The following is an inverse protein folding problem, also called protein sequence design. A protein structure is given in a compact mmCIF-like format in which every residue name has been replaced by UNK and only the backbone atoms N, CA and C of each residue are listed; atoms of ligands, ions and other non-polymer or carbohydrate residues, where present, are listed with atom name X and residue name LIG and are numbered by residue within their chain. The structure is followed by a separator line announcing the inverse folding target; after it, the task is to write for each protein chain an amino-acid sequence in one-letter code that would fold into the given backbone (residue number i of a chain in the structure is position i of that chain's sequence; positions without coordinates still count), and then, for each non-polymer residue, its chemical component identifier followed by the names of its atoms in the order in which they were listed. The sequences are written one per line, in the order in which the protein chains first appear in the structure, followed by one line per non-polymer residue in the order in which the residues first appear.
data_IF_566528843919
#
_entry.id   IF_566528843919
#
_cell.length_a   1.000
_cell.length_b   1.000
_cell.length_c   1.000
_cell.angle_alpha   90.00
_cell.angle_beta   90.00
_cell.angle_gamma   90.00
#
_symmetry.space_group_name_H-M   'P 1'
#
loop_
_entity.id
_entity.type
_entity.pdbx_description
1 polymer ?
#
# COMPACT_ATOMS: atom_id res chain seq x y z
N UNK A 1 -51.20 38.72 1.06
CA UNK A 1 -51.51 36.96 1.67
C UNK A 1 -50.42 36.13 0.67
N UNK A 2 -49.07 36.76 0.78
CA UNK A 2 -48.42 36.31 1.84
C UNK A 2 -48.16 34.58 2.39
N UNK A 3 -47.32 33.61 2.60
CA UNK A 3 -46.04 33.38 2.26
C UNK A 3 -46.09 32.15 1.67
N UNK A 4 -45.08 31.68 1.43
CA UNK A 4 -43.51 31.66 2.03
C UNK A 4 -42.45 31.55 0.49
N UNK A 5 -41.81 32.07 0.36
CA UNK A 5 -39.96 32.01 -0.56
C UNK A 5 -39.48 30.73 0.72
N UNK A 6 -39.93 29.84 0.69
CA UNK A 6 -38.60 28.65 1.20
C UNK A 6 -37.28 28.92 1.24
N UNK A 7 -36.76 30.15 1.10
CA UNK A 7 -35.28 30.13 0.78
C UNK A 7 -34.74 29.11 2.02
N UNK A 8 -34.46 27.85 1.70
CA UNK A 8 -33.74 26.85 2.18
C UNK A 8 -32.24 27.48 2.09
N UNK A 9 -31.71 27.55 3.11
CA UNK A 9 -30.34 28.27 3.21
C UNK A 9 -29.20 27.59 2.60
N UNK A 10 -29.15 28.65 1.84
CA UNK A 10 -27.80 28.82 0.31
C UNK A 10 -27.12 27.92 0.85
N UNK A 11 -27.19 26.76 1.11
CA UNK A 11 -26.04 26.21 1.20
C UNK A 11 -24.69 26.50 0.57
N UNK A 12 -23.88 27.42 0.46
CA UNK A 12 -22.22 27.59 -0.80
C UNK A 12 -22.67 26.80 -1.59
N UNK A 13 -23.05 26.68 -3.09
CA UNK A 13 -23.06 25.25 -3.58
C UNK A 13 -21.17 25.57 -4.47
N UNK A 14 -20.50 24.65 -4.14
CA UNK A 14 -18.84 24.64 -4.39
C UNK A 14 -19.19 23.86 -5.74
N UNK A 15 -18.75 24.57 -6.93
CA UNK A 15 -18.58 24.10 -8.11
C UNK A 15 -17.42 23.58 -8.59
N UNK A 16 -17.27 22.56 -9.55
CA UNK A 16 -16.16 21.74 -10.24
C UNK A 16 -15.02 21.59 -9.37
N UNK A 17 -13.46 22.09 -9.54
CA UNK A 17 -12.70 21.32 -9.00
C UNK A 17 -12.59 21.73 -7.37
N UNK A 18 -13.27 23.23 -6.71
CA UNK A 18 -13.39 23.23 -5.14
C UNK A 18 -14.03 22.30 -4.91
N UNK A 19 -15.15 22.14 -5.64
CA UNK A 19 -16.16 21.14 -4.45
C UNK A 19 -15.50 19.53 -4.69
N UNK A 20 -14.48 18.40 -5.50
CA UNK A 20 -13.98 17.89 -5.67
C UNK A 20 -13.06 17.75 -4.44
N UNK A 21 -11.88 19.17 -4.55
CA UNK A 21 -10.96 18.97 -3.53
C UNK A 21 -11.88 19.05 -1.88
N UNK A 22 -13.25 19.60 -1.88
CA UNK A 22 -13.92 19.94 -0.48
C UNK A 22 -14.27 18.31 -0.10
N UNK A 23 -14.91 17.83 -1.22
CA UNK A 23 -15.16 16.17 -1.06
C UNK A 23 -13.76 15.56 -0.22
N UNK A 24 -12.90 15.22 -1.31
CA UNK A 24 -11.75 14.48 -0.55
C UNK A 24 -11.07 15.23 0.58
N UNK A 25 -11.36 16.08 1.12
CA UNK A 25 -10.60 16.94 2.44
C UNK A 25 -11.70 15.90 3.51
N UNK A 26 -13.12 15.87 3.22
CA UNK A 26 -13.82 15.30 3.59
C UNK A 26 -14.14 13.82 3.73
N UNK A 27 -12.53 13.06 3.57
CA UNK A 27 -12.66 11.67 3.08
C UNK A 27 -14.37 11.05 2.36
N UNK A 28 -14.55 11.63 1.60
CA UNK A 28 -15.67 11.33 0.70
C UNK A 28 -15.05 10.94 -0.48
N UNK A 29 -14.58 9.79 -0.88
CA UNK A 29 -13.69 9.35 -1.97
C UNK A 29 -14.44 9.35 -2.86
N UNK A 30 -15.35 8.14 -2.84
CA UNK A 30 -16.26 7.92 -4.47
C UNK A 30 -16.67 8.97 -4.79
N UNK A 31 -17.47 9.98 -4.12
CA UNK A 31 -18.18 11.16 -4.44
C UNK A 31 -16.98 12.41 -5.73
N UNK A 32 -15.94 12.18 -4.50
CA UNK A 32 -15.09 13.12 -5.57
C UNK A 32 -14.46 12.05 -6.83
N UNK A 33 -14.09 10.80 -6.94
CA UNK A 33 -13.94 10.41 -7.96
C UNK A 33 -14.52 10.73 -9.23
N UNK A 34 -16.47 10.12 -8.78
CA UNK A 34 -17.21 10.63 -9.80
C UNK A 34 -17.45 12.44 -10.27
N UNK A 35 -16.85 13.33 -9.62
CA UNK A 35 -16.62 14.72 -9.89
C UNK A 35 -15.19 15.14 -10.59
N UNK A 36 -14.61 14.08 -10.35
CA UNK A 36 -12.96 14.42 -11.17
C UNK A 36 -13.32 13.69 -12.25
N UNK A 37 -14.50 12.79 -12.64
CA UNK A 37 -14.25 12.04 -13.93
C UNK A 37 -15.39 13.33 -14.67
N UNK A 38 -16.27 13.69 -13.82
CA UNK A 38 -16.88 14.83 -15.06
C UNK A 38 -16.34 15.62 -15.01
N UNK A 39 -15.14 16.28 -14.27
CA UNK A 39 -14.48 17.15 -14.73
C UNK A 39 -13.48 17.26 -15.67
N UNK A 40 -12.65 15.94 -15.91
CA UNK A 40 -11.88 15.57 -16.97
C UNK A 40 -12.64 15.02 -18.50
N UNK A 41 -14.45 14.53 -18.70
CA UNK A 41 -14.60 14.71 -19.34
C UNK A 41 -14.55 15.82 -20.49
N UNK A 42 -14.97 16.78 -19.71
CA UNK A 42 -15.16 18.56 -19.92
C UNK A 42 -13.37 18.81 -20.42
N UNK A 43 -12.92 18.48 -19.78
CA UNK A 43 -11.49 19.02 -19.94
C UNK A 43 -10.59 18.03 -19.72
N UNK A 44 -10.40 16.76 -20.97
CA UNK A 44 -8.96 15.95 -21.04
C UNK A 44 -7.91 16.59 -20.60
N UNK A 45 -7.37 18.01 -20.32
CA UNK A 45 -6.13 18.19 -20.02
C UNK A 45 -6.16 19.33 -18.64
N UNK A 46 -6.83 18.90 -17.70
CA UNK A 46 -6.52 19.55 -16.16
C UNK A 46 -5.59 18.35 -15.41
N UNK A 47 -4.44 19.03 -15.52
CA UNK A 47 -3.97 18.50 -14.73
C UNK A 47 -4.25 17.86 -13.06
N UNK A 48 -4.63 18.97 -12.37
CA UNK A 48 -5.53 19.20 -10.81
C UNK A 48 -6.35 18.47 -11.08
N UNK A 49 -7.26 17.88 -11.77
CA UNK A 49 -8.10 17.01 -11.78
C UNK A 49 -7.39 16.15 -12.21
N UNK A 50 -6.56 15.50 -12.73
CA UNK A 50 -6.11 14.45 -12.79
C UNK A 50 -5.25 13.66 -11.86
N UNK A 51 -4.46 14.47 -11.27
CA UNK A 51 -3.76 14.26 -10.19
C UNK A 51 -4.95 14.07 -8.55
N UNK A 52 -6.12 14.87 -8.76
CA UNK A 52 -6.72 14.23 -7.94
C UNK A 52 -7.40 13.05 -7.51
N UNK A 53 -7.72 12.47 -8.77
CA UNK A 53 -8.30 11.45 -9.10
C UNK A 53 -7.66 10.18 -8.94
N UNK A 54 -6.28 10.45 -8.97
CA UNK A 54 -5.10 9.52 -8.87
C UNK A 54 -5.01 9.17 -7.57
N UNK A 55 -5.08 10.53 -6.71
CA UNK A 55 -4.81 10.35 -5.20
C UNK A 55 -6.28 9.82 -4.91
N UNK A 56 -7.80 10.07 -4.98
CA UNK A 56 -8.71 9.22 -4.90
C UNK A 56 -9.10 7.88 -5.08
N UNK A 57 -8.16 7.09 -6.37
CA UNK A 57 -8.35 5.81 -6.39
C UNK A 57 -6.72 5.50 -5.73
N UNK A 58 -6.01 5.80 -5.28
CA UNK A 58 -5.08 5.41 -4.42
C UNK A 58 -5.25 5.50 -2.76
N UNK A 59 -5.71 6.55 -1.70
CA UNK A 59 -6.37 6.42 -0.72
C UNK A 59 -7.12 4.64 -0.16
N UNK A 60 -8.38 4.74 -0.91
CA UNK A 60 -8.98 3.31 -0.40
C UNK A 60 -8.36 2.17 0.06
N UNK A 61 -7.13 2.06 -1.37
CA UNK A 61 -6.25 1.04 -1.25
C UNK A 61 -4.85 1.26 -0.34
N UNK A 62 -4.62 2.43 -0.04
CA UNK A 62 -3.63 2.58 0.91
C UNK A 62 -3.29 2.22 1.99
N UNK A 63 -1.92 1.01 1.85
CA UNK A 63 -1.40 0.96 3.30
C UNK A 63 -0.24 0.89 3.81
N UNK A 64 0.16 1.15 5.36
CA UNK A 64 0.75 1.36 6.11
C UNK A 64 2.15 0.12 5.54
N UNK A 65 3.45 0.87 4.76
CA UNK A 65 3.87 -0.07 4.46
C UNK A 65 4.91 -0.68 5.16
N UNK A 66 4.85 0.13 6.69
CA UNK A 66 5.32 -0.29 8.01
C UNK A 66 4.87 -1.82 8.27
N UNK A 67 3.62 -1.80 7.97
CA UNK A 67 2.41 -2.43 8.81
C UNK A 67 2.35 -3.85 7.62
N UNK A 68 2.45 -3.91 6.22
CA UNK A 68 2.18 -4.50 5.41
C UNK A 68 3.31 -5.57 4.98
N UNK A 69 4.54 -5.54 5.89
CA UNK A 69 5.28 -6.54 5.45
C UNK A 69 5.12 -7.85 5.94
N UNK A 70 4.76 -8.31 5.34
CA UNK A 70 4.20 -9.78 5.18
C UNK A 70 5.74 -10.68 4.58
N UNK A 71 6.46 -11.43 5.02
CA UNK A 71 7.48 -12.99 4.54
C UNK A 71 6.48 -13.72 3.84
N UNK A 72 6.51 -14.60 2.79
CA UNK A 72 6.72 -15.39 2.14
C UNK A 72 7.60 -16.53 2.55
N UNK A 73 6.86 -17.77 1.98
CA UNK A 73 8.00 -18.99 2.06
C UNK A 73 8.84 -19.05 1.73
N UNK A 74 8.82 -18.52 0.44
CA UNK A 74 10.28 -18.30 -0.92
C UNK A 74 11.14 -17.86 0.12
N UNK A 75 10.91 -16.40 0.75
CA UNK A 75 11.74 -15.36 1.77
C UNK A 75 12.37 -16.03 2.81
N UNK A 76 11.02 -17.05 3.65
CA UNK A 76 11.69 -17.42 4.63
C UNK A 76 12.82 -18.35 4.75
N UNK A 77 12.69 -19.57 3.42
CA UNK A 77 13.49 -20.29 2.97
C UNK A 77 14.73 -20.31 1.94
N UNK A 78 14.49 -20.02 1.00
CA UNK A 78 15.50 -20.07 0.05
C UNK A 78 16.17 -18.55 -0.17
N UNK A 79 16.09 -17.28 0.28
CA UNK A 79 16.38 -16.41 0.90
C UNK A 79 17.62 -16.11 2.39
N UNK A 80 19.07 -16.16 1.75
CA UNK A 80 19.76 -16.57 3.05
C UNK A 80 20.92 -14.86 3.30
N UNK A 81 19.86 -14.53 3.36
CA UNK A 81 20.56 -13.08 3.99
C UNK A 81 21.25 -12.80 5.45
N UNK A 82 21.08 -14.27 6.10
CA UNK A 82 22.07 -14.59 7.67
C UNK A 82 23.60 -14.48 7.17
N UNK A 83 24.40 -13.70 7.08
CA UNK A 83 25.44 -13.71 7.93
C UNK A 83 26.25 -14.69 8.62
N UNK A 84 25.68 -14.86 9.77
CA UNK A 84 26.07 -16.00 11.11
C UNK A 84 24.58 -16.81 10.89
N UNK A 85 24.82 -18.21 10.44
CA UNK A 85 24.16 -18.97 10.52
C UNK A 85 23.85 -19.85 12.09
N UNK A 86 25.15 -19.79 12.77
CA UNK A 86 25.12 -20.25 14.40
C UNK A 86 25.36 -19.66 14.90
N UNK A 87 24.61 -18.22 15.18
CA UNK A 87 24.69 -17.08 15.75
C UNK A 87 24.58 -17.45 17.30
N UNK A 88 25.36 -16.38 18.29
CA UNK A 88 25.48 -16.82 19.96
C UNK A 88 23.89 -16.95 20.27
N UNK A 89 23.27 -17.56 21.17
CA UNK A 89 22.37 -17.46 22.02
C UNK A 89 21.62 -15.72 22.53
N UNK A 90 20.96 -14.79 22.14
CA UNK A 90 20.27 -13.46 22.77
C UNK A 90 21.05 -13.03 21.39
N UNK A 91 21.96 -13.05 20.36
CA UNK A 91 22.57 -12.27 19.35
C UNK A 91 21.85 -12.33 17.93
N UNK A 92 20.96 -13.22 17.85
CA UNK A 92 20.17 -13.08 16.66
C UNK A 92 18.41 -13.66 16.95
N UNK A 93 17.39 -13.10 16.37
CA UNK A 93 16.26 -13.06 16.66
C UNK A 93 15.86 -14.67 16.13
N UNK A 94 16.43 -15.95 15.43
CA UNK A 94 16.63 -17.07 15.46
C UNK A 94 16.69 -17.68 16.85
N UNK A 95 17.53 -17.16 17.47
CA UNK A 95 17.54 -17.96 18.56
C UNK A 95 17.75 -16.97 19.95
N UNK A 96 16.48 -16.63 20.24
CA UNK A 96 16.52 -15.54 21.27
C UNK A 96 16.63 -16.44 22.23
N UNK A 97 17.12 -15.84 23.66
CA UNK A 97 17.20 -16.55 24.90
C UNK A 97 16.31 -15.97 25.97
N UNK A 98 15.04 -15.82 24.86
CA UNK A 98 13.23 -16.00 25.69
C UNK A 98 13.27 -17.31 26.05
N UNK A 99 13.32 -18.13 25.48
CA UNK A 99 12.96 -19.26 26.28
C UNK A 99 13.72 -19.94 27.03
N UNK A 100 14.40 -19.42 27.46
CA UNK A 100 15.59 -20.00 28.67
C UNK A 100 14.97 -19.63 30.45
N UNK A 101 13.68 -18.79 30.56
CA UNK A 101 13.63 -18.36 32.00
C UNK A 101 12.24 -17.71 31.92
N UNK A 102 11.65 -17.26 30.89
CA UNK A 102 10.25 -17.21 30.72
C UNK A 102 9.02 -18.23 30.45
N UNK A 103 7.94 -17.64 32.00
CA UNK A 103 6.70 -18.80 32.39
C UNK A 103 6.64 -19.87 31.76
N UNK A 104 5.70 -21.07 32.59
CA UNK A 104 5.40 -22.56 32.12
C UNK A 104 4.65 -22.25 31.67
N UNK A 105 4.50 -22.92 30.02
CA UNK A 105 3.85 -23.62 29.46
C UNK A 105 2.36 -23.90 29.63
N UNK A 106 2.31 -24.20 31.54
CA UNK A 106 0.64 -24.29 32.37
C UNK A 106 0.09 -23.23 32.48
N UNK A 107 0.83 -22.07 32.35
CA UNK A 107 0.82 -20.42 33.03
C UNK A 107 0.27 -19.92 31.83
N UNK A 108 0.94 -19.95 30.36
CA UNK A 108 0.99 -19.42 29.33
C UNK A 108 0.80 -19.93 28.01
N UNK A 109 -0.34 -20.11 27.25
CA UNK A 109 -0.38 -20.98 26.23
C UNK A 109 0.86 -20.79 25.19
N UNK A 110 1.35 -21.37 24.54
CA UNK A 110 2.10 -21.02 23.85
C UNK A 110 1.54 -21.41 22.28
N UNK A 111 2.38 -20.49 21.08
CA UNK A 111 2.14 -21.26 19.38
C UNK A 111 3.41 -22.59 19.40
N UNK A 112 2.91 -22.54 18.12
CA UNK A 112 3.55 -23.87 17.90
C UNK A 112 5.25 -23.75 17.56
N UNK A 113 6.08 -23.02 18.05
CA UNK A 113 7.28 -23.15 18.22
C UNK A 113 7.79 -22.40 19.41
N UNK A 114 6.41 -22.58 20.42
CA UNK A 114 7.17 -22.21 22.13
C UNK A 114 7.55 -21.26 22.28
N UNK A 115 7.12 -19.99 21.81
CA UNK A 115 6.88 -18.52 21.99
C UNK A 115 5.60 -18.39 22.65
N UNK A 116 5.35 -17.77 23.49
CA UNK A 116 4.29 -17.24 24.21
C UNK A 116 2.81 -16.41 23.40
N UNK A 117 1.96 -16.80 24.06
CA UNK A 117 1.06 -16.06 22.65
C UNK A 117 1.15 -14.39 22.88
N UNK A 118 1.36 -13.97 21.93
CA UNK A 118 1.06 -12.44 22.09
C UNK A 118 -0.42 -11.80 22.21
N UNK A 119 -0.51 -10.38 23.09
CA UNK A 119 -1.97 -10.30 23.10
C UNK A 119 -1.93 -9.29 22.11
N UNK A 120 -1.47 -9.29 21.02
CA UNK A 120 -1.28 -8.21 19.76
C UNK A 120 -0.86 -8.23 18.74
N UNK A 121 -1.57 -8.99 17.71
CA UNK A 121 -1.59 -9.51 16.72
C UNK A 121 -0.94 -8.08 15.34
N UNK A 122 -0.05 -8.46 14.82
CA UNK A 122 0.91 -7.31 13.95
C UNK A 122 1.12 -8.22 12.73
N UNK A 123 0.66 -7.83 11.34
CA UNK A 123 1.12 -8.52 10.26
C UNK A 123 2.44 -9.58 10.27
N UNK A 124 3.36 -9.01 10.55
CA UNK A 124 4.83 -9.20 10.69
C UNK A 124 5.17 -10.25 11.88
N UNK A 125 3.83 -10.30 12.63
CA UNK A 125 4.45 -11.04 13.83
C UNK A 125 4.91 -13.11 13.08
N UNK A 126 5.71 -12.93 13.01
CA UNK A 126 6.38 -13.80 12.28
C UNK A 126 7.38 -15.21 12.93
N UNK A 127 7.11 -16.33 12.51
CA UNK A 127 7.95 -17.47 12.99
C UNK A 127 8.31 -18.07 12.17
N UNK A 128 9.95 -18.33 12.31
CA UNK A 128 10.15 -18.93 10.79
C UNK A 128 10.02 -20.41 11.13
N UNK A 129 9.62 -21.02 10.09
CA UNK A 129 9.26 -22.55 10.25
C UNK A 129 10.41 -23.63 10.26
N UNK A 130 10.64 -24.73 10.45
CA UNK A 130 11.83 -25.79 10.91
C UNK A 130 12.09 -25.77 9.13
N UNK A 131 11.54 -26.77 8.64
CA UNK A 131 11.41 -27.23 7.06
C UNK A 131 10.47 -26.78 6.30
N UNK A 132 11.17 -26.60 4.77
CA UNK A 132 9.88 -26.29 3.65
C UNK A 132 8.93 -27.13 3.57
N UNK A 133 9.28 -28.10 4.13
CA UNK A 133 7.65 -29.30 3.47
C UNK A 133 7.04 -29.06 5.19
N UNK A 134 7.51 -28.68 6.15
CA UNK A 134 6.92 -28.86 7.60
C UNK A 134 5.64 -27.31 7.14
N UNK A 135 6.26 -26.34 6.44
CA UNK A 135 5.76 -24.81 6.47
C UNK A 135 4.53 -25.05 5.60
N UNK A 136 4.52 -25.63 4.57
CA UNK A 136 3.84 -26.61 3.41
C UNK A 136 2.54 -27.27 4.02
N UNK A 137 2.66 -28.12 4.57
CA UNK A 137 1.68 -29.11 5.72
C UNK A 137 1.08 -28.48 7.05
N UNK A 138 1.90 -27.24 7.58
CA UNK A 138 1.56 -26.52 8.65
C UNK A 138 0.06 -25.74 8.18
N UNK A 139 -0.54 -25.43 9.53
CA UNK A 139 -1.71 -24.45 8.94
C UNK A 139 -1.34 -23.23 8.00
N UNK A 140 -2.07 -22.37 7.61
CA UNK A 140 -1.53 -20.84 6.67
C UNK A 140 -1.25 -20.17 7.46
N UNK A 141 -1.92 -19.86 8.63
CA UNK A 141 -1.91 -19.31 9.84
C UNK A 141 -1.26 -19.42 11.01
N UNK A 142 -0.52 -20.50 11.32
CA UNK A 142 0.01 -21.35 12.12
C UNK A 142 1.02 -20.35 13.26
N UNK A 143 1.63 -19.41 11.90
CA UNK A 143 3.14 -19.00 12.44
C UNK A 143 2.90 -17.33 11.98
N UNK A 144 2.29 -16.94 11.11
CA UNK A 144 2.03 -15.52 10.99
C UNK A 144 0.40 -14.84 11.13
N UNK A 145 0.36 -13.59 11.18
CA UNK A 145 -0.83 -13.08 11.48
C UNK A 145 -2.33 -13.21 10.36
N UNK A 146 -1.78 -13.25 8.99
CA UNK A 146 -2.22 -13.81 7.71
C UNK A 146 -2.18 -15.08 7.15
N UNK A 147 -3.02 -14.99 6.10
CA UNK A 147 -2.14 -16.94 5.78
C UNK A 147 -1.32 -16.73 4.86
N UNK A 148 -0.61 -17.66 4.75
CA UNK A 148 0.81 -17.46 4.01
C UNK A 148 0.63 -17.99 2.66
N UNK A 149 1.62 -17.27 1.97
CA UNK A 149 1.46 -17.23 0.11
C UNK A 149 3.37 -17.84 -0.19
N UNK A 150 3.18 -18.13 -1.14
CA UNK A 150 4.56 -18.75 -2.27
C UNK A 150 5.65 -17.56 -1.74
N UNK A 151 5.46 -16.32 -2.40
CA UNK A 151 6.10 -14.88 -2.20
C UNK A 151 4.89 -14.00 -1.44
N UNK A 152 5.79 -13.20 -1.06
CA UNK A 152 4.95 -11.47 -0.21
C UNK A 152 3.68 -11.28 -0.62
N UNK A 153 2.78 -11.34 0.38
CA UNK A 153 1.40 -11.29 -0.10
C UNK A 153 1.42 -9.89 -0.62
N UNK A 154 2.52 -8.87 -0.78
CA UNK A 154 2.31 -7.49 -1.13
C UNK A 154 1.33 -7.29 -2.57
N UNK A 155 1.90 -8.32 -3.69
CA UNK A 155 1.62 -8.69 -4.37
C UNK A 155 0.11 -9.15 -4.50
N UNK A 156 -0.42 -9.99 -4.08
CA UNK A 156 -1.41 -10.89 -3.60
C UNK A 156 -2.95 -9.80 -3.26
N UNK A 157 -2.76 -8.68 -2.47
CA UNK A 157 -3.63 -8.25 -1.55
C UNK A 157 -3.96 -6.89 -2.14
N UNK A 158 -2.87 -6.69 -3.12
CA UNK A 158 -2.73 -5.47 -4.22
C UNK A 158 -3.60 -5.45 -5.35
N UNK A 159 -3.25 -6.90 -5.99
CA UNK A 159 -3.96 -7.14 -7.40
C UNK A 159 -5.25 -7.65 -7.46
N UNK A 160 -6.10 -7.83 -6.21
CA UNK A 160 -7.37 -7.76 -6.30
C UNK A 160 -8.06 -6.47 -6.44
N UNK A 161 -7.33 -5.16 -6.38
CA UNK A 161 -8.16 -4.15 -6.73
C UNK A 161 -7.95 -3.91 -8.08
N UNK A 162 -6.32 -4.10 -8.64
CA UNK A 162 -6.38 -3.77 -10.23
C UNK A 162 -7.41 -5.38 -11.11
N UNK A 163 -7.78 -6.40 -10.79
CA UNK A 163 -8.53 -7.37 -11.39
C UNK A 163 -9.75 -6.65 -11.02
N UNK A 164 -10.32 -5.76 -10.24
CA UNK A 164 -11.70 -5.23 -10.21
C UNK A 164 -11.66 -4.20 -11.36
N UNK A 165 -12.02 -4.92 -12.63
CA UNK A 165 -12.23 -4.47 -13.45
C UNK A 165 -13.12 -2.98 -13.66
N UNK A 166 -13.08 -2.00 -12.65
CA UNK A 166 -14.30 -0.64 -13.30
C UNK A 166 -14.32 -0.51 -15.00
N UNK A 167 -15.60 -0.17 -14.66
CA UNK A 167 -16.80 -0.65 -15.92
C UNK A 167 -16.31 -0.05 -17.32
N UNK A 168 -15.31 1.36 -17.01
CA UNK A 168 -14.80 1.59 -17.85
C UNK A 168 -13.19 1.31 -18.21
N UNK A 169 -12.78 0.61 -17.44
CA UNK A 169 -11.42 0.07 -17.38
C UNK A 169 -10.29 0.88 -16.80
N UNK A 170 -9.17 0.51 -16.86
CA UNK A 170 -7.51 1.37 -16.05
C UNK A 170 -8.06 2.55 -16.58
N UNK A 171 -7.89 3.18 -15.04
CA UNK A 171 -7.72 4.75 -15.65
C UNK A 171 -6.68 5.29 -16.75
N UNK A 172 -5.42 4.87 -15.74
CA UNK A 172 -3.94 4.94 -16.37
C UNK A 172 -3.53 3.75 -17.28
N UNK A 173 -3.24 3.71 -18.43
CA UNK A 173 -2.51 3.00 -19.04
C UNK A 173 -1.05 2.75 -19.30
N UNK A 174 -0.55 2.64 -18.50
CA UNK A 174 1.21 2.44 -18.27
C UNK A 174 2.29 2.08 -18.99
N UNK A 175 1.31 0.93 -19.89
CA UNK A 175 1.97 0.76 -21.47
C UNK A 175 1.95 1.74 -22.49
N UNK A 176 1.27 2.58 -22.47
CA UNK A 176 1.41 4.19 -23.30
C UNK A 176 1.30 5.31 -22.63
N UNK A 177 1.97 5.38 -21.12
CA UNK A 177 2.18 6.67 -20.49
C UNK A 177 3.85 6.89 -20.98
N UNK A 178 3.94 8.36 -21.02
CA UNK A 178 5.35 7.96 -21.19
C UNK A 178 5.86 9.04 -19.37
N UNK A 179 6.81 7.50 -18.86
CA UNK A 179 6.93 7.83 -17.55
C UNK A 179 8.25 9.31 -17.26
N UNK A 180 9.28 9.42 -18.28
CA UNK A 180 10.15 10.56 -18.16
C UNK A 180 9.71 12.22 -18.29
N UNK A 181 8.26 12.18 -18.64
CA UNK A 181 7.45 13.68 -19.03
C UNK A 181 7.37 13.46 -17.50
N UNK A 182 6.41 12.49 -16.87
CA UNK A 182 5.72 12.89 -15.82
C UNK A 182 6.18 12.84 -14.88
N UNK A 183 7.38 12.39 -14.98
CA UNK A 183 8.75 11.82 -13.39
C UNK A 183 9.11 13.73 -13.76
N UNK A 184 9.73 14.32 -14.75
CA UNK A 184 10.33 15.91 -14.35
C UNK A 184 8.92 16.80 -14.25
N UNK A 185 7.91 16.70 -13.90
CA UNK A 185 6.38 17.43 -13.68
C UNK A 185 6.47 17.11 -12.33
N UNK A 186 6.67 17.93 -11.38
CA UNK A 186 6.75 17.92 -9.87
C UNK A 186 5.56 17.82 -9.12
N UNK A 187 4.22 18.45 -9.99
CA UNK A 187 2.96 18.74 -9.45
C UNK A 187 2.04 17.43 -9.32
N UNK A 188 2.44 16.32 -10.22
CA UNK A 188 1.90 15.19 -10.64
C UNK A 188 2.90 14.22 -10.42
N UNK A 189 4.35 14.16 -10.49
CA UNK A 189 4.86 12.77 -10.02
C UNK A 189 4.76 11.77 -8.52
N UNK A 190 4.48 13.17 -8.14
CA UNK A 190 4.45 11.83 -6.31
C UNK A 190 3.07 11.27 -6.68
N UNK A 191 1.90 12.32 -7.05
CA UNK A 191 0.68 11.46 -6.87
C UNK A 191 0.84 9.93 -8.15
N UNK A 192 1.26 10.15 -9.37
CA UNK A 192 1.55 9.15 -10.51
C UNK A 192 2.17 8.28 -9.45
N UNK A 193 3.42 8.32 -8.77
CA UNK A 193 4.04 7.44 -8.05
C UNK A 193 3.06 6.88 -7.33
N UNK A 194 2.41 7.26 -6.46
CA UNK A 194 1.56 6.78 -4.99
C UNK A 194 0.87 5.47 -5.89
N UNK A 195 -0.14 5.85 -7.15
CA UNK A 195 -0.86 5.60 -8.32
C UNK A 195 -0.61 4.15 -8.16
N UNK A 196 0.41 4.30 -9.38
CA UNK A 196 1.39 3.10 -9.49
C UNK A 196 1.76 1.70 -8.78
N UNK A 197 2.44 2.37 -7.26
CA UNK A 197 2.94 1.80 -6.38
C UNK A 197 2.27 1.38 -5.75
N UNK A 198 1.00 2.06 -5.06
CA UNK A 198 -0.40 1.51 -4.13
C UNK A 198 -1.60 0.82 -5.25
N UNK A 199 -1.76 1.45 -6.02
CA UNK A 199 -3.13 0.90 -7.00
C UNK A 199 -2.52 -0.27 -8.40
N UNK A 200 -1.85 0.19 -8.74
CA UNK A 200 -1.15 -1.01 -10.02
C UNK A 200 -0.18 -2.09 -8.95
N UNK A 201 0.41 -1.46 -8.09
CA UNK A 201 1.08 -2.87 -7.87
C UNK A 201 2.05 -3.33 -9.05
N UNK A 202 2.73 -2.45 -9.83
CA UNK A 202 3.74 -2.41 -10.82
C UNK A 202 5.05 -1.89 -10.11
N UNK A 203 6.16 -2.50 -8.89
CA UNK A 203 7.10 -2.16 -8.66
C UNK A 203 8.11 -1.59 -9.50
N UNK A 204 8.03 -2.17 -10.96
CA UNK A 204 9.42 -1.73 -11.62
C UNK A 204 8.97 -0.45 -12.31
N UNK A 205 7.85 -0.03 -12.64
CA UNK A 205 7.48 1.34 -13.27
C UNK A 205 7.49 2.16 -12.47
N UNK A 206 7.23 2.03 -10.97
CA UNK A 206 7.09 2.75 -10.17
C UNK A 206 8.18 2.99 -9.32
N UNK A 207 9.35 2.47 -9.53
CA UNK A 207 11.07 2.83 -9.45
C UNK A 207 11.52 3.55 -10.64
N UNK A 208 10.71 2.97 -11.59
CA UNK A 208 11.52 4.32 -12.85
C UNK A 208 11.10 5.53 -12.87
N UNK A 209 9.70 5.79 -12.13
CA UNK A 209 9.57 6.84 -12.09
C UNK A 209 9.92 7.90 -11.14
N UNK A 210 10.14 7.17 -9.75
CA UNK A 210 11.60 7.50 -8.80
C UNK A 210 12.17 7.80 -8.83
N UNK A 211 13.54 7.36 -9.83
CA UNK A 211 14.40 7.22 -10.52
C UNK A 211 14.80 8.39 -11.26
N UNK A 212 13.77 8.60 -12.08
CA UNK A 212 13.83 9.81 -13.66
C UNK A 212 13.91 11.17 -12.31
N UNK A 213 12.88 11.06 -11.10
CA UNK A 213 12.04 12.05 -10.30
C UNK A 213 13.59 12.71 -10.12
N UNK A 214 14.09 11.99 -9.28
CA UNK A 214 15.32 11.77 -8.45
C UNK A 214 16.56 12.69 -9.63
N UNK A 215 16.76 12.05 -10.56
CA UNK A 215 17.64 11.81 -11.82
C UNK A 215 17.64 13.86 -11.94
N UNK A 216 16.56 13.90 -12.31
CA UNK A 216 15.85 15.63 -12.85
C UNK A 216 16.24 16.64 -11.66
N UNK A 217 16.09 16.11 -10.71
CA UNK A 217 16.16 17.34 -9.55
C UNK A 217 17.37 17.51 -8.94
N UNK A 218 18.31 16.65 -8.69
CA UNK A 218 19.87 16.35 -8.50
C UNK A 218 20.51 17.38 -9.85
N UNK A 219 19.75 17.28 -11.63
CA UNK A 219 20.38 17.71 -11.77
C UNK A 219 20.08 19.49 -12.20
N UNK A 220 19.05 19.94 -12.03
CA UNK A 220 18.44 21.22 -11.27
C UNK A 220 19.78 22.02 -10.61
N UNK A 221 19.84 21.25 -9.17
CA UNK A 221 20.25 21.56 -8.40
C UNK A 221 22.11 22.01 -9.23
N UNK A 222 22.54 20.96 -10.14
CA UNK A 222 24.16 21.60 -10.58
C UNK A 222 23.71 22.64 -11.46
N UNK A 223 22.85 23.23 -11.96
CA UNK A 223 22.42 24.44 -12.34
C UNK A 223 22.51 25.41 -11.66
N UNK A 224 22.73 25.82 -10.78
CA UNK A 224 22.41 26.72 -10.21
C UNK A 224 23.45 27.42 -9.22
#
# INVERSE_FOLDING_TARGET
MEEGDNATAATPKFEGLFKALRLYRNNQIDACEEECTKLLNKNPLDQAAWALKLCCLTDPVYVDELENDELGIAETFLDQNVIAPNARPGTSFQRPTTTGKGMNPIMRPVSTAGRPLSGVARPLTSLRPGTMEQAVRTSRTARTARAVSSGSARQLRLGTASMAASADGPFVNLARLNVDKYAADPHVNRQLFEYVFYHEADIKTAHQVKFDTLFHAATALSSQ
#
